data_IF_021748492052
#
_entry.id   IF_021748492052
#
_cell.length_a   1.000
_cell.length_b   1.000
_cell.length_c   1.000
_cell.angle_alpha   90.00
_cell.angle_beta   90.00
_cell.angle_gamma   90.00
#
_symmetry.space_group_name_H-M   'P 1'
#
loop_
_entity.id
_entity.type
_entity.pdbx_description
1 polymer ?
#
# COMPACT_ATOMS: atom_id res chain seq x y z
N UNK A 1 -10.70 4.14 -17.05
CA UNK A 1 -10.54 5.39 -16.42
C UNK A 1 -9.29 5.18 -15.48
N UNK A 2 -8.51 6.44 -15.65
CA UNK A 2 -7.72 6.66 -14.69
C UNK A 2 -7.80 7.70 -13.10
N UNK A 3 -7.34 7.09 -11.95
CA UNK A 3 -8.48 7.79 -10.93
C UNK A 3 -6.60 8.00 -10.14
N UNK A 4 -6.63 9.44 -9.79
CA UNK A 4 -5.70 9.70 -8.74
C UNK A 4 -6.02 9.77 -7.28
N UNK A 5 -5.32 9.20 -6.63
CA UNK A 5 -5.86 10.00 -4.81
C UNK A 5 -4.82 10.45 -4.44
N UNK A 6 -4.98 11.82 -3.74
CA UNK A 6 -3.95 12.57 -3.20
C UNK A 6 -4.65 12.32 -1.84
N UNK A 7 -3.75 11.97 -1.14
CA UNK A 7 -3.83 12.41 0.40
C UNK A 7 -3.56 13.71 0.87
N UNK A 8 -4.28 14.10 1.64
CA UNK A 8 -4.33 15.09 2.44
C UNK A 8 -3.21 15.25 3.65
N UNK A 9 -2.76 14.57 3.92
CA UNK A 9 -1.78 14.28 5.43
C UNK A 9 -1.17 12.75 5.01
N UNK A 10 -0.58 12.35 6.24
CA UNK A 10 -0.40 10.67 5.91
C UNK A 10 -1.34 9.61 6.16
N UNK A 11 -1.13 8.61 5.16
CA UNK A 11 -1.82 7.55 5.51
C UNK A 11 -1.28 6.79 6.32
N UNK A 12 -2.13 5.60 6.54
CA UNK A 12 -2.17 4.50 7.51
C UNK A 12 -2.68 3.03 7.00
N UNK A 13 -2.14 2.35 6.66
CA UNK A 13 -2.53 0.82 5.86
C UNK A 13 -2.14 0.08 7.19
N UNK A 14 -2.69 0.06 8.20
CA UNK A 14 -2.69 -0.86 9.43
C UNK A 14 -2.35 -2.61 9.04
N UNK A 15 -0.86 -3.09 9.88
CA UNK A 15 -0.76 -4.75 9.61
C UNK A 15 -1.87 -5.50 10.29
N UNK A 16 -1.68 -6.79 9.60
CA UNK A 16 -2.29 -7.33 10.14
C UNK A 16 -2.55 -7.85 11.87
N UNK A 17 -1.78 -7.28 12.90
CA UNK A 17 -1.33 -7.35 14.48
C UNK A 17 -2.63 -6.66 14.93
N UNK A 18 -3.15 -6.83 16.13
CA UNK A 18 -3.86 -6.31 17.20
C UNK A 18 -3.61 -5.01 17.26
N UNK A 19 -4.50 -4.02 17.69
CA UNK A 19 -4.42 -2.67 17.54
C UNK A 19 -5.78 -2.19 18.44
N UNK A 20 -5.74 -2.63 19.74
CA UNK A 20 -6.60 -2.16 20.85
C UNK A 20 -5.97 -1.13 21.88
N UNK A 21 -6.67 -0.26 22.41
CA UNK A 21 -6.36 0.74 23.18
C UNK A 21 -6.44 -0.04 24.62
N UNK A 22 -5.02 0.18 25.56
CA UNK A 22 -4.38 -0.36 26.96
C UNK A 22 -4.06 -1.65 26.02
N UNK A 23 -3.53 -2.70 25.43
CA UNK A 23 -2.93 -3.60 24.92
C UNK A 23 -1.53 -3.49 24.66
N UNK A 24 -2.23 -4.11 22.81
CA UNK A 24 -1.73 -3.78 21.81
C UNK A 24 -1.81 -2.39 21.05
N UNK A 25 -0.91 -1.25 21.19
CA UNK A 25 -0.97 -0.43 20.97
C UNK A 25 -0.09 0.38 19.81
N UNK A 26 0.63 -0.27 18.93
CA UNK A 26 1.42 0.18 18.11
C UNK A 26 0.57 -0.60 16.92
N UNK A 27 0.36 0.66 15.81
CA UNK A 27 0.43 0.18 14.21
C UNK A 27 1.73 0.72 13.68
N UNK A 28 2.03 -0.52 12.31
CA UNK A 28 2.91 -0.11 11.87
C UNK A 28 1.93 0.12 10.22
N UNK A 29 2.53 1.25 9.45
CA UNK A 29 1.45 0.59 7.92
C UNK A 29 2.55 -0.12 6.91
N UNK A 30 1.86 -0.68 6.35
CA UNK A 30 2.03 -1.24 4.96
C UNK A 30 1.91 -0.70 3.67
N UNK A 31 2.30 -0.85 2.69
CA UNK A 31 1.91 -0.41 1.18
C UNK A 31 0.30 -0.63 1.48
N UNK A 32 -0.79 0.23 0.30
CA UNK A 32 -2.19 -0.09 0.13
C UNK A 32 -2.25 -1.50 -0.68
N UNK A 33 -2.85 -2.56 0.10
CA UNK A 33 -3.65 -3.67 -0.90
C UNK A 33 -4.57 -2.98 -1.75
N UNK A 34 -4.26 -3.60 -3.00
CA UNK A 34 -5.71 -3.28 -4.25
C UNK A 34 -6.72 -3.21 -2.95
N UNK A 35 -7.32 -4.29 -2.66
CA UNK A 35 -8.64 -4.24 -1.87
C UNK A 35 -9.01 -3.33 -0.95
N UNK A 36 -8.27 -2.26 -0.61
CA UNK A 36 -8.27 -1.47 0.19
C UNK A 36 -9.06 -0.19 -0.14
N UNK A 37 -8.13 -0.01 -1.56
CA UNK A 37 -8.41 0.65 -2.66
C UNK A 37 -9.92 0.47 -3.19
N UNK A 38 -10.34 -0.89 -3.85
CA UNK A 38 -11.58 -0.81 -3.77
C UNK A 38 -12.52 -0.73 -2.69
N UNK A 39 -12.19 -1.27 -1.41
CA UNK A 39 -13.14 -0.81 -0.97
C UNK A 39 -13.21 0.49 -0.39
N UNK A 40 -12.47 1.07 -0.34
CA UNK A 40 -12.49 2.99 -0.34
C UNK A 40 -13.53 3.55 -1.60
N UNK A 41 -13.62 3.12 -2.77
CA UNK A 41 -14.20 3.55 -3.83
C UNK A 41 -15.73 2.80 -3.55
N UNK A 42 -15.53 1.62 -3.20
CA UNK A 42 -16.97 0.92 -3.35
C UNK A 42 -17.59 1.85 -2.76
N UNK A 43 -17.20 2.10 -1.10
CA UNK A 43 -17.92 2.95 -0.17
C UNK A 43 -18.28 4.29 -0.14
N UNK A 44 -17.07 5.10 -0.93
CA UNK A 44 -17.31 6.44 -2.10
C UNK A 44 -18.75 6.32 -2.72
N UNK A 45 -18.94 5.45 -3.73
CA UNK A 45 -20.16 5.42 -4.54
C UNK A 45 -21.23 4.52 -3.99
N UNK A 46 -21.34 4.16 -2.69
CA UNK A 46 -22.23 3.74 -1.52
C UNK A 46 -23.44 4.52 -1.20
N UNK A 47 -22.14 5.73 -0.59
CA UNK A 47 -22.66 6.93 0.05
C UNK A 47 -23.35 7.72 -0.66
N UNK A 48 -22.11 8.10 -1.73
CA UNK A 48 -22.92 9.19 -2.64
C UNK A 48 -24.18 8.80 -3.27
N UNK A 49 -24.94 7.20 -3.12
CA UNK A 49 -26.06 7.24 -4.41
C UNK A 49 -27.27 6.68 -2.79
N UNK A 50 -27.19 7.03 -1.55
CA UNK A 50 -27.70 6.84 -0.53
C UNK A 50 -27.88 5.07 -0.09
N UNK A 51 -27.09 4.67 -0.26
CA UNK A 51 -27.22 3.02 -0.51
C UNK A 51 -28.23 2.48 -1.48
N UNK A 52 -28.84 3.38 -2.54
CA UNK A 52 -29.56 2.38 -3.33
C UNK A 52 -29.88 1.47 -3.99
N UNK A 53 -30.39 0.37 -4.24
CA UNK A 53 -30.31 -1.01 -5.28
C UNK A 53 -29.67 -1.10 -5.64
N UNK A 54 -29.70 -0.18 -6.70
CA UNK A 54 -28.58 -0.13 -8.46
C UNK A 54 -27.14 0.17 -7.39
N UNK A 55 -27.00 0.66 -6.79
CA UNK A 55 -25.19 1.40 -6.01
C UNK A 55 -24.60 -0.33 -5.65
N UNK A 56 -25.55 -0.85 -4.23
CA UNK A 56 -25.15 -1.99 -4.11
C UNK A 56 -25.11 -3.32 -4.97
N UNK A 57 -25.69 -3.39 -6.06
CA UNK A 57 -25.72 -4.13 -7.22
C UNK A 57 -24.29 -3.79 -8.09
N UNK A 58 -24.18 -2.66 -8.42
CA UNK A 58 -23.09 -2.15 -9.01
C UNK A 58 -21.56 -2.66 -8.60
N UNK A 59 -21.52 -2.13 -6.72
CA UNK A 59 -20.52 -2.08 -6.60
C UNK A 59 -20.24 -3.47 -5.29
N UNK A 60 -21.23 -4.79 -6.11
CA UNK A 60 -21.10 -6.03 -5.41
C UNK A 60 -21.68 -5.85 -3.60
N UNK A 61 -22.40 -5.03 -3.45
CA UNK A 61 -22.84 -5.08 -1.83
C UNK A 61 -22.68 -6.86 -1.32
N UNK A 62 -21.87 -6.54 -0.09
CA UNK A 62 -21.42 -7.93 0.14
C UNK A 62 -21.14 -9.65 -0.25
N UNK A 63 -20.56 -9.16 -1.87
CA UNK A 63 -19.52 -10.00 -2.64
C UNK A 63 -18.62 -10.06 -2.34
N UNK A 64 -17.75 -10.66 -2.32
CA UNK A 64 -15.83 -10.21 -2.58
C UNK A 64 -15.56 -9.72 -3.75
N UNK A 65 -15.89 -10.32 -4.85
CA UNK A 65 -15.76 -9.67 -6.08
C UNK A 65 -17.31 -8.64 -6.81
N UNK A 66 -17.46 -7.58 -7.02
CA UNK A 66 -18.19 -7.13 -7.85
C UNK A 66 -17.85 -7.64 -9.30
N UNK A 67 -19.13 -7.89 -9.95
CA UNK A 67 -19.34 -7.68 -11.54
C UNK A 67 -18.83 -6.72 -12.55
N UNK A 68 -19.44 -5.45 -12.14
CA UNK A 68 -19.47 -4.41 -12.77
C UNK A 68 -18.49 -3.34 -12.10
N UNK A 69 -17.60 -3.96 -11.34
CA UNK A 69 -16.16 -2.46 -11.41
C UNK A 69 -14.81 -3.63 -11.14
N UNK A 70 -13.98 -3.22 -12.08
CA UNK A 70 -12.68 -4.00 -11.90
C UNK A 70 -11.90 -2.69 -11.84
N UNK A 71 -10.84 -2.76 -10.96
CA UNK A 71 -9.84 -2.22 -10.56
C UNK A 71 -8.27 -2.76 -11.23
N UNK A 72 -8.03 -2.16 -12.33
CA UNK A 72 -6.59 -2.98 -13.14
C UNK A 72 -5.52 -3.42 -12.25
N UNK A 73 -5.24 -2.11 -11.62
CA UNK A 73 -3.97 -1.95 -10.64
C UNK A 73 -3.83 -0.42 -9.61
N UNK A 74 -2.88 -0.72 -7.97
CA UNK A 74 -3.09 0.08 -7.51
C UNK A 74 -1.05 0.80 -7.94
N UNK A 75 -0.81 1.17 -7.64
CA UNK A 75 0.11 2.41 -7.89
C UNK A 75 0.71 3.43 -6.91
N UNK A 76 2.05 3.38 -6.60
CA UNK A 76 2.56 4.59 -5.82
C UNK A 76 2.87 5.46 -6.96
N UNK A 77 2.47 7.08 -7.17
CA UNK A 77 2.91 7.87 -7.97
C UNK A 77 3.79 8.99 -7.44
N UNK A 78 4.90 9.68 -7.93
CA UNK A 78 5.38 10.81 -7.50
C UNK A 78 5.88 11.69 -9.03
N UNK A 79 5.61 12.09 -9.50
CA UNK A 79 5.09 12.78 -10.87
C UNK A 79 5.09 12.03 -12.22
N UNK A 80 5.62 10.11 -11.79
CA UNK A 80 5.25 9.37 -12.81
C UNK A 80 4.74 7.92 -11.73
N UNK A 81 4.45 6.97 -12.27
CA UNK A 81 4.35 5.39 -11.50
C UNK A 81 5.31 4.71 -11.27
N UNK A 82 5.29 4.91 -10.21
CA UNK A 82 6.61 4.03 -9.22
C UNK A 82 5.73 2.31 -8.57
N UNK A 83 6.59 1.59 -9.17
CA UNK A 83 6.73 0.19 -9.12
C UNK A 83 8.10 -0.46 -8.00
N UNK A 84 7.74 -1.70 -7.20
CA UNK A 84 8.28 -2.05 -6.51
C UNK A 84 9.99 -2.04 -7.34
N UNK A 85 11.13 -2.44 -6.70
CA UNK A 85 12.24 -2.57 -7.55
C UNK A 85 12.43 -4.23 -7.96
N UNK A 86 12.41 -4.61 -8.77
CA UNK A 86 12.82 -5.79 -9.16
C UNK A 86 14.09 -6.43 -8.09
N UNK A 87 13.37 -8.26 -7.81
CA UNK A 87 14.38 -8.60 -6.77
C UNK A 87 15.15 -9.16 -6.83
N UNK A 88 15.74 -9.23 -8.65
CA UNK A 88 16.87 -9.81 -8.83
C UNK A 88 18.12 -8.17 -9.53
N UNK A 89 17.53 -7.11 -8.61
CA UNK A 89 18.80 -5.88 -8.50
C UNK A 89 18.76 -6.03 -6.87
N UNK A 90 20.07 -5.65 -6.94
CA UNK A 90 20.74 -5.96 -5.27
C UNK A 90 21.71 -4.66 -5.35
N UNK A 91 22.04 -4.85 -3.86
CA UNK A 91 23.07 -3.46 -3.62
C UNK A 91 24.34 -4.18 -2.93
N UNK A 92 25.11 -4.46 -3.07
CA UNK A 92 26.72 -5.09 -2.66
C UNK A 92 27.74 -3.84 -3.04
N UNK A 93 28.19 -3.40 -1.76
CA UNK A 93 29.34 -2.60 -1.33
C UNK A 93 29.04 -1.16 -1.91
N UNK A 94 27.50 -0.77 -1.53
CA UNK A 94 27.07 0.65 -2.12
C UNK A 94 26.85 0.99 -3.52
N UNK A 95 27.16 -0.25 -4.29
CA UNK A 95 26.72 -0.31 -5.53
C UNK A 95 25.47 -1.11 -6.27
N UNK A 96 24.69 -0.85 -6.84
CA UNK A 96 23.38 -1.26 -7.27
C UNK A 96 23.98 -2.56 -8.74
N UNK A 97 23.60 -3.99 -8.58
CA UNK A 97 24.03 -4.86 -9.39
C UNK A 97 22.95 -5.88 -9.76
N UNK A 98 22.48 -6.55 -10.82
CA UNK A 98 21.79 -7.87 -11.05
C UNK A 98 22.55 -9.02 -10.08
N UNK A 99 21.69 -9.75 -9.23
CA UNK A 99 21.95 -10.74 -8.92
C UNK A 99 22.16 -12.25 -10.24
N UNK A 100 23.29 -12.32 -9.62
CA UNK A 100 24.21 -13.38 -10.34
C UNK A 100 22.83 -14.70 -10.69
N UNK A 101 22.54 -15.51 -11.65
CA UNK A 101 21.90 -16.66 -11.64
C UNK A 101 23.01 -17.43 -12.05
N UNK A 102 23.22 -18.60 -11.49
CA UNK A 102 23.36 -19.90 -11.74
C UNK A 102 22.63 -21.20 -11.68
N UNK A 103 23.00 -21.70 -12.60
CA UNK A 103 22.70 -22.74 -13.54
C UNK A 103 23.30 -24.15 -12.86
N UNK A 104 22.50 -24.59 -11.57
CA UNK A 104 23.05 -25.79 -10.86
C UNK A 104 21.61 -26.91 -10.75
N UNK A 105 22.30 -28.70 -11.35
CA UNK A 105 21.23 -29.58 -10.73
C UNK A 105 20.50 -29.26 -12.44
N UNK A 106 20.34 -28.60 -13.19
CA UNK A 106 19.29 -27.83 -14.25
C UNK A 106 18.03 -27.03 -13.50
N UNK A 107 18.52 -26.23 -12.55
CA UNK A 107 17.52 -25.77 -11.90
C UNK A 107 18.33 -23.96 -11.88
N UNK A 108 18.15 -22.89 -12.29
CA UNK A 108 18.73 -21.71 -11.85
C UNK A 108 18.35 -21.12 -10.35
N UNK A 109 19.33 -20.57 -9.56
CA UNK A 109 19.04 -20.13 -8.74
C UNK A 109 20.31 -18.53 -8.67
N UNK A 110 19.40 -17.52 -7.96
CA UNK A 110 19.98 -16.82 -7.56
C UNK A 110 20.71 -16.76 -6.57
N UNK A 111 22.38 -16.28 -6.93
CA UNK A 111 23.35 -16.02 -5.79
C UNK A 111 23.21 -15.38 -4.67
N UNK A 112 22.89 -15.88 -3.17
CA UNK A 112 22.59 -15.16 -2.16
C UNK A 112 23.74 -14.20 -1.16
N UNK A 113 24.37 -14.06 -2.60
CA UNK A 113 25.92 -13.02 -2.22
C UNK A 113 25.74 -11.67 -2.00
N UNK A 114 23.91 -11.09 -1.97
CA UNK A 114 23.55 -9.51 -1.82
C UNK A 114 22.22 -9.58 -1.51
N UNK A 115 21.69 -8.57 -0.94
CA UNK A 115 20.13 -8.55 -0.40
C UNK A 115 19.76 -7.62 -1.46
N UNK A 116 18.55 -7.71 -1.97
CA UNK A 116 17.71 -7.12 -2.60
C UNK A 116 17.63 -5.40 -2.40
N UNK A 117 17.82 -4.70 -2.97
CA UNK A 117 18.00 -2.92 -3.01
C UNK A 117 16.30 -3.29 -2.58
N UNK A 118 15.28 -3.64 -2.61
CA UNK A 118 14.07 -2.47 -2.09
C UNK A 118 13.72 -1.36 -2.66
N UNK A 119 12.95 -0.65 -2.01
CA UNK A 119 12.06 0.75 -2.43
C UNK A 119 11.35 0.29 -4.27
N UNK A 120 11.46 1.36 -4.47
CA UNK A 120 10.68 1.66 -5.86
C UNK A 120 11.45 2.57 -6.82
N UNK A 121 11.41 2.26 -8.31
CA UNK A 121 11.61 2.74 -9.69
C UNK A 121 10.32 3.16 -10.16
N UNK A 122 10.78 3.82 -11.30
CA UNK A 122 9.93 4.73 -11.82
C UNK A 122 9.51 3.98 -13.03
N UNK A 123 8.24 4.28 -13.58
CA UNK A 123 7.95 3.63 -15.27
C UNK A 123 8.49 3.42 -15.97
N UNK A 124 9.40 4.24 -16.16
CA UNK A 124 10.41 4.27 -17.65
C UNK A 124 11.79 3.58 -17.05
N UNK A 125 11.78 3.56 -15.70
CA UNK A 125 13.29 2.50 -15.70
C UNK A 125 12.50 1.27 -15.44
N UNK A 126 11.64 0.87 -15.11
CA UNK A 126 11.03 -0.33 -14.89
C UNK A 126 10.47 -0.86 -17.00
N UNK A 127 10.47 -0.25 -17.49
CA UNK A 127 10.59 -0.72 -19.21
C UNK A 127 11.78 -0.97 -19.62
N UNK A 128 12.98 0.14 -19.69
CA UNK A 128 13.57 -0.19 -19.57
C UNK A 128 14.56 -1.48 -18.90
N UNK A 129 14.12 -1.99 -17.77
CA UNK A 129 14.38 -3.27 -17.19
C UNK A 129 14.20 -4.77 -17.93
N UNK A 130 12.73 -4.04 -18.41
CA UNK A 130 11.95 -5.44 -18.94
C UNK A 130 12.28 -5.64 -20.51
N UNK A 131 12.94 -4.44 -21.43
CA UNK A 131 13.80 -4.72 -22.44
C UNK A 131 15.30 -4.86 -22.09
N UNK A 132 15.51 -5.27 -21.03
CA UNK A 132 16.84 -5.62 -20.73
C UNK A 132 18.12 -4.72 -21.14
N UNK A 133 17.86 -3.51 -21.07
CA UNK A 133 18.57 -2.24 -21.28
C UNK A 133 19.62 -1.55 -20.04
N UNK A 134 18.81 -1.90 -18.89
CA UNK A 134 18.96 -0.94 -17.82
C UNK A 134 20.41 -1.02 -16.96
N UNK A 135 20.76 0.36 -17.14
CA UNK A 135 22.06 0.48 -16.04
C UNK A 135 21.74 0.57 -14.56
N UNK A 136 22.11 -0.36 -14.02
CA UNK A 136 21.56 -0.98 -12.88
C UNK A 136 22.71 0.18 -11.95
N UNK A 137 23.64 0.51 -12.00
CA UNK A 137 24.65 1.36 -11.28
C UNK A 137 24.33 2.32 -11.24
N UNK A 138 23.47 3.56 -11.96
CA UNK A 138 23.15 4.57 -11.97
C UNK A 138 21.78 4.48 -11.29
N UNK A 139 20.94 3.27 -10.84
CA UNK A 139 19.51 3.55 -11.04
C UNK A 139 19.55 4.28 -9.69
N UNK A 140 18.14 4.67 -9.70
CA UNK A 140 17.57 6.08 -8.68
C UNK A 140 16.32 4.93 -7.45
N UNK A 141 16.47 4.43 -6.77
CA UNK A 141 15.74 4.20 -5.68
C UNK A 141 15.00 5.18 -4.94
N UNK A 142 13.70 5.21 -4.93
CA UNK A 142 12.98 5.79 -4.04
C UNK A 142 12.16 5.18 -2.89
N UNK A 143 12.30 5.72 -2.14
CA UNK A 143 11.62 4.86 -0.59
C UNK A 143 10.85 5.87 -0.15
N UNK A 144 9.56 5.08 0.57
CA UNK A 144 8.06 5.88 1.11
C UNK A 144 8.75 5.83 2.40
N UNK A 145 8.34 7.56 2.39
CA UNK A 145 9.04 8.55 3.91
C UNK A 145 8.14 7.46 5.11
N UNK A 146 8.92 7.23 5.91
CA UNK A 146 7.65 7.02 7.50
C UNK A 146 7.66 7.77 8.05
N UNK A 147 6.68 8.79 8.74
CA UNK A 147 6.29 9.62 9.94
C UNK A 147 5.60 8.49 11.52
N UNK A 148 6.48 8.98 12.67
CA UNK A 148 6.03 8.49 13.73
C UNK A 148 5.01 9.30 14.14
N UNK A 149 4.26 8.92 14.76
CA UNK A 149 3.11 9.60 15.88
C UNK A 149 2.65 8.98 17.10
N UNK A 150 2.20 9.35 17.50
CA UNK A 150 2.22 9.21 19.47
C UNK A 150 0.68 9.65 19.53
N UNK A 151 -0.20 8.90 19.55
CA UNK A 151 -1.45 9.43 20.35
C UNK A 151 -1.51 9.07 21.84
N UNK A 152 -2.19 9.82 22.92
CA UNK A 152 -2.62 9.47 23.87
C UNK A 152 -4.25 9.84 24.36
N UNK A 153 -4.68 9.11 25.05
CA UNK A 153 -6.40 9.09 25.55
C UNK A 153 -6.27 9.86 27.17
N UNK A 154 -7.19 10.92 27.55
CA UNK A 154 -7.29 11.44 28.39
C UNK A 154 -8.31 11.37 28.74
N UNK A 155 -8.38 10.82 30.39
CA UNK A 155 -9.71 10.50 31.06
C UNK A 155 -10.06 11.82 31.84
N UNK A 156 -11.39 12.16 31.30
CA UNK A 156 -12.26 13.74 31.73
C UNK A 156 -12.67 12.75 32.85
N UNK A 157 -12.79 14.02 34.03
CA UNK A 157 -13.55 13.46 34.99
C UNK A 157 -15.11 13.40 35.00
N UNK A 158 -15.92 12.55 34.83
CA UNK A 158 -17.24 12.28 34.62
C UNK A 158 -17.78 13.07 35.76
N UNK A 159 -18.24 14.29 35.32
CA UNK A 159 -19.01 15.08 36.35
C UNK A 159 -20.19 14.47 36.50
N UNK A 160 -20.14 14.04 38.12
CA UNK A 160 -20.94 13.07 38.64
C UNK A 160 -22.43 13.71 38.21
N UNK A 161 -23.27 14.08 37.66
CA UNK A 161 -24.14 15.11 37.56
C UNK A 161 -24.87 15.13 36.14
N UNK A 162 -23.94 14.84 35.09
CA UNK A 162 -24.65 14.68 33.52
C UNK A 162 -25.62 13.59 32.89
N UNK A 163 -26.68 13.83 33.26
CA UNK A 163 -27.65 12.76 32.38
C UNK A 163 -27.42 13.04 30.88
N UNK A 164 -26.53 12.72 30.49
CA UNK A 164 -26.64 12.76 28.74
C UNK A 164 -26.63 11.77 28.14
N UNK A 165 -27.63 11.26 27.77
CA UNK A 165 -27.88 10.31 26.74
C UNK A 165 -27.12 10.34 25.72
N UNK A 166 -26.53 9.19 25.24
CA UNK A 166 -25.53 9.34 23.70
C UNK A 166 -26.38 9.45 23.05
N UNK A 167 -25.92 9.80 22.01
CA UNK A 167 -26.91 10.73 20.69
C UNK A 167 -27.24 9.09 20.40
N UNK A 168 -28.24 8.41 19.93
CA UNK A 168 -28.81 7.31 18.78
C UNK A 168 -28.43 7.84 17.69
N UNK A 169 -27.59 7.31 16.70
CA UNK A 169 -27.91 7.16 15.57
C UNK A 169 -28.94 6.58 14.69
#
# INVERSE_FOLDING_TARGET
MRVIIEPNDVLLFRELKYFEAGTDHVARSTLPLPQTVAGAIRSKILFEQDFSQEAKDYVGYRKEEPENLTIDGVFLWDAEELFATPMDIAELDSSRCYITRIEEFGAEFFHPSADPCGGFIKLRDLVTYLEGELEVENLKVLNVLRERRVGISLKFPRDSNSTLQPPTC
#
